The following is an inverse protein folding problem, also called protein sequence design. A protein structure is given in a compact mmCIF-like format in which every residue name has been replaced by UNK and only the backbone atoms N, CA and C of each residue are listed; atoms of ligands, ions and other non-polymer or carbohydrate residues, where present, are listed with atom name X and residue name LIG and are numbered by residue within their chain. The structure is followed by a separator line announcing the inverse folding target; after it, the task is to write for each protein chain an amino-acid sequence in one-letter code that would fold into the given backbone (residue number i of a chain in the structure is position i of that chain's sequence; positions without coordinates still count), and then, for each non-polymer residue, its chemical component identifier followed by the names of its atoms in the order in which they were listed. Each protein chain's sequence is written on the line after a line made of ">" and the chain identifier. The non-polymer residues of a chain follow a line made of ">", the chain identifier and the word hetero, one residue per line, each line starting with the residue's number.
data_IF_616031130730
#
_entry.id   IF_616031130730
#
_cell.length_a   1.000
_cell.length_b   1.000
_cell.length_c   1.000
_cell.angle_alpha   90.00
_cell.angle_beta   90.00
_cell.angle_gamma   90.00
#
_symmetry.space_group_name_H-M   'P 1'
#
loop_
_entity.id
_entity.type
_entity.pdbx_description
1 polymer ?
#
# COMPACT_ATOMS: atom_id res chain seq x y z
N UNK A 1 -21.12 14.05 46.17
CA UNK A 1 -19.95 14.51 46.44
C UNK A 1 -18.85 13.87 47.08
N UNK A 2 -18.52 12.52 46.36
CA UNK A 2 -17.93 12.00 47.35
C UNK A 2 -17.18 10.87 45.71
N UNK A 3 -16.36 11.70 45.17
CA UNK A 3 -15.72 10.32 43.92
C UNK A 3 -14.83 11.20 43.45
N UNK A 4 -14.00 12.26 43.81
CA UNK A 4 -13.10 13.16 42.98
C UNK A 4 -11.32 13.09 44.20
N UNK A 5 -11.45 12.13 45.85
CA UNK A 5 -10.13 11.88 45.96
C UNK A 5 -9.08 10.89 46.34
N UNK A 6 -9.18 9.84 45.22
CA UNK A 6 -9.07 8.54 44.95
C UNK A 6 -7.70 8.59 43.85
N UNK A 7 -7.65 9.54 42.84
CA UNK A 7 -6.54 9.68 42.23
C UNK A 7 -5.36 9.97 42.27
N UNK A 8 -5.13 10.33 43.67
CA UNK A 8 -3.85 11.52 44.41
C UNK A 8 -3.10 11.03 45.29
N UNK A 9 -3.07 9.65 46.04
CA UNK A 9 -2.79 8.82 46.73
C UNK A 9 -1.55 7.85 46.60
N UNK A 10 -1.82 6.83 45.07
CA UNK A 10 -0.96 5.47 44.85
C UNK A 10 -0.05 6.21 43.66
N UNK A 11 0.09 7.58 43.63
CA UNK A 11 1.26 7.84 42.73
C UNK A 11 2.72 7.81 43.25
N UNK A 12 2.92 7.63 44.72
CA UNK A 12 4.32 8.43 45.19
C UNK A 12 5.32 7.35 45.60
N UNK A 13 5.04 6.30 45.27
CA UNK A 13 5.97 5.17 45.61
C UNK A 13 6.34 3.66 44.46
N UNK A 14 5.40 4.08 43.14
CA UNK A 14 6.44 3.38 42.41
C UNK A 14 7.09 3.75 41.20
N UNK A 15 7.42 5.32 41.55
CA UNK A 15 8.54 5.88 40.67
C UNK A 15 9.45 5.60 40.85
N UNK A 16 10.28 5.27 41.81
CA UNK A 16 11.80 4.78 42.11
C UNK A 16 12.62 3.69 41.61
N UNK A 17 11.30 2.83 40.92
CA UNK A 17 11.93 1.47 40.56
C UNK A 17 11.59 1.75 39.21
N UNK A 18 10.82 2.59 38.01
CA UNK A 18 10.46 2.36 37.06
C UNK A 18 11.17 3.14 35.99
N UNK A 19 12.08 4.34 36.96
CA UNK A 19 12.80 5.25 36.02
C UNK A 19 14.81 4.35 35.85
N UNK A 20 15.43 3.69 36.51
CA UNK A 20 15.90 2.78 36.45
C UNK A 20 15.52 2.18 35.88
N UNK A 21 14.93 1.52 35.20
CA UNK A 21 14.14 0.22 33.96
C UNK A 21 14.47 1.08 32.83
N UNK A 22 13.65 2.21 32.36
CA UNK A 22 13.78 3.07 31.77
C UNK A 22 14.93 3.88 30.92
N UNK A 23 15.38 4.20 31.59
CA UNK A 23 16.80 4.91 31.37
C UNK A 23 17.84 3.77 31.14
N UNK A 24 18.08 2.47 31.83
CA UNK A 24 18.89 1.03 31.09
C UNK A 24 18.35 0.92 29.89
N UNK A 25 17.31 0.58 29.65
CA UNK A 25 16.92 0.04 28.52
C UNK A 25 17.34 1.04 27.18
N UNK A 26 17.49 2.29 27.19
CA UNK A 26 17.62 3.40 26.15
C UNK A 26 19.02 2.63 26.52
N UNK A 27 20.17 3.06 27.05
CA UNK A 27 21.29 2.82 27.23
C UNK A 27 21.87 1.36 26.79
N UNK A 28 21.48 -0.03 26.85
CA UNK A 28 21.82 -0.93 26.14
C UNK A 28 21.27 -0.92 24.52
N UNK A 29 19.92 -0.50 24.47
CA UNK A 29 19.48 -0.51 22.53
C UNK A 29 20.19 0.71 22.08
N UNK A 30 21.18 1.58 22.80
CA UNK A 30 21.62 2.64 22.23
C UNK A 30 23.08 1.81 21.18
N UNK A 31 23.79 0.41 22.76
CA UNK A 31 25.15 0.20 22.45
C UNK A 31 24.57 -0.88 20.84
N UNK A 32 23.58 -1.42 21.31
CA UNK A 32 22.88 -2.49 20.34
C UNK A 32 22.93 -1.94 19.05
N UNK A 33 22.76 -0.46 18.43
CA UNK A 33 22.05 0.30 17.52
C UNK A 33 24.12 0.84 17.03
N UNK A 34 24.78 1.10 18.08
CA UNK A 34 26.23 1.11 17.68
C UNK A 34 26.94 0.33 16.92
N UNK A 35 26.59 -0.77 17.81
CA UNK A 35 27.46 -1.98 17.12
C UNK A 35 26.63 -2.85 15.70
N UNK A 36 25.43 -2.47 15.38
CA UNK A 36 25.10 -2.60 14.20
C UNK A 36 25.48 -1.55 13.02
N UNK A 37 25.41 -0.48 13.48
CA UNK A 37 26.07 0.52 12.57
C UNK A 37 27.41 0.26 12.08
N UNK A 38 28.47 -0.15 13.11
CA UNK A 38 29.72 -0.63 13.22
C UNK A 38 29.92 -1.55 11.67
N UNK A 39 29.49 -2.64 11.97
CA UNK A 39 29.02 -4.27 11.45
C UNK A 39 28.68 -3.65 10.08
N UNK A 40 27.50 -2.57 9.76
CA UNK A 40 27.50 -1.95 8.47
C UNK A 40 28.94 -1.33 7.61
N UNK A 41 29.21 -0.39 8.41
CA UNK A 41 30.88 0.02 8.01
C UNK A 41 31.58 -0.56 7.81
N UNK A 42 31.87 -1.64 8.57
CA UNK A 42 33.13 -2.78 8.05
C UNK A 42 32.81 -3.73 7.59
N UNK A 43 31.11 -3.36 6.17
CA UNK A 43 30.62 -4.16 5.45
C UNK A 43 30.60 -5.77 6.04
N UNK A 44 30.45 -6.60 7.22
CA UNK A 44 30.17 -7.40 8.04
C UNK A 44 29.19 -7.76 7.77
N UNK A 45 28.47 -8.74 6.83
CA UNK A 45 27.17 -9.07 6.72
C UNK A 45 26.63 -10.29 7.79
N UNK A 46 27.83 -11.33 7.90
CA UNK A 46 27.36 -12.09 8.99
C UNK A 46 27.11 -11.58 10.39
N UNK A 47 27.99 -10.93 10.85
CA UNK A 47 27.84 -9.88 11.76
C UNK A 47 26.81 -8.86 11.97
N UNK A 48 26.55 -8.51 11.00
CA UNK A 48 24.53 -7.26 10.98
C UNK A 48 23.53 -8.51 10.68
N UNK A 49 23.65 -9.71 10.43
CA UNK A 49 22.45 -10.72 10.30
C UNK A 49 22.29 -10.94 12.23
N UNK A 50 23.88 -10.94 12.93
CA UNK A 50 23.65 -11.56 14.04
C UNK A 50 23.03 -10.50 15.11
N UNK A 51 23.57 -9.58 14.65
CA UNK A 51 23.01 -8.08 15.77
C UNK A 51 21.08 -7.77 15.42
N UNK A 52 21.29 -7.68 14.09
CA UNK A 52 19.81 -7.70 13.79
C UNK A 52 18.94 -8.65 14.94
N UNK A 53 19.29 -9.83 15.09
CA UNK A 53 19.01 -10.75 15.65
C UNK A 53 18.56 -10.69 17.39
N UNK A 54 19.21 -9.36 17.77
CA UNK A 54 19.46 -9.51 19.11
C UNK A 54 18.39 -8.87 19.77
N UNK A 55 17.73 -8.97 21.16
CA UNK A 55 16.20 -8.71 21.95
C UNK A 55 16.40 -7.66 22.26
N UNK A 56 15.43 -6.73 21.69
CA UNK A 56 15.59 -4.90 22.13
C UNK A 56 16.30 -4.25 20.83
N UNK A 57 16.55 -5.12 19.62
CA UNK A 57 17.19 -4.44 18.31
C UNK A 57 15.61 -3.40 17.63
N UNK A 58 16.08 -2.03 18.07
CA UNK A 58 15.26 -1.25 16.94
C UNK A 58 16.14 -0.87 15.83
N UNK A 59 15.50 -0.98 14.69
CA UNK A 59 16.52 -0.22 13.55
C UNK A 59 16.35 0.69 13.33
N UNK A 60 15.18 1.91 13.73
CA UNK A 60 15.07 2.99 13.72
C UNK A 60 15.33 4.20 14.76
N UNK A 61 16.33 2.89 16.03
CA UNK A 61 17.03 4.25 16.55
C UNK A 61 18.08 4.56 15.55
N UNK A 62 18.28 6.14 16.12
CA UNK A 62 19.67 6.49 15.71
C UNK A 62 20.94 5.79 16.60
N UNK A 63 22.28 6.10 16.61
CA UNK A 63 23.17 6.33 17.46
C UNK A 63 23.09 8.14 17.96
N UNK A 64 24.13 7.69 18.94
CA UNK A 64 24.11 8.78 19.74
C UNK A 64 24.82 10.02 18.85
N UNK A 65 25.20 10.00 17.35
CA UNK A 65 25.69 10.53 16.92
C UNK A 65 25.07 11.30 15.25
N UNK A 66 23.50 10.47 16.04
CA UNK A 66 22.27 10.90 15.03
C UNK A 66 22.73 9.74 13.72
N UNK A 67 23.42 8.53 13.96
CA UNK A 67 23.77 7.61 12.32
C UNK A 67 22.53 6.87 12.54
N UNK A 68 21.94 6.53 11.08
CA UNK A 68 20.99 5.89 11.22
C UNK A 68 21.40 4.89 10.76
N UNK A 69 21.11 3.39 10.66
CA UNK A 69 21.44 2.38 10.09
C UNK A 69 21.39 2.18 8.77
N UNK A 70 19.77 2.58 8.58
CA UNK A 70 19.66 2.33 6.67
C UNK A 70 20.25 3.22 5.92
N UNK A 71 20.59 4.83 6.49
CA UNK A 71 21.10 5.60 5.77
C UNK A 71 23.03 5.10 5.45
N UNK A 72 23.42 4.39 6.69
CA UNK A 72 24.85 4.18 6.75
C UNK A 72 25.06 2.66 5.83
N UNK A 73 23.80 1.90 5.50
CA UNK A 73 23.81 1.00 4.67
C UNK A 73 23.83 1.63 3.10
N UNK A 74 22.93 2.62 3.23
CA UNK A 74 22.78 3.46 1.84
C UNK A 74 24.31 3.63 1.05
N UNK A 75 25.24 4.70 2.18
CA UNK A 75 26.19 5.19 1.77
C UNK A 75 27.34 4.32 1.29
N UNK A 76 27.33 2.75 1.94
CA UNK A 76 28.13 1.54 1.48
C UNK A 76 27.66 1.09 -0.15
N UNK A 77 26.11 1.61 -0.79
CA UNK A 77 25.85 0.77 -1.39
C UNK A 77 25.46 -0.52 -1.26
N UNK A 78 25.12 -0.84 0.28
CA UNK A 78 25.14 -2.33 0.58
C UNK A 78 24.28 -3.07 0.26
N UNK A 79 23.47 -3.29 -0.96
CA UNK A 79 22.05 -3.56 -1.23
C UNK A 79 21.34 -4.79 -0.15
N UNK A 80 22.34 -5.69 0.11
CA UNK A 80 21.96 -6.61 1.18
C UNK A 80 21.70 -5.95 3.09
N UNK A 81 22.55 -5.23 2.93
CA UNK A 81 21.99 -4.68 4.14
C UNK A 81 20.70 -3.55 4.11
N UNK A 82 20.69 -3.32 3.28
CA UNK A 82 19.61 -2.15 3.07
C UNK A 82 18.63 -3.01 2.83
N UNK A 83 18.19 -4.32 2.07
CA UNK A 83 16.85 -4.97 2.25
C UNK A 83 17.10 -5.38 3.33
N UNK A 84 17.83 -6.08 4.27
CA UNK A 84 17.42 -6.43 5.38
C UNK A 84 17.10 -5.99 6.64
N UNK A 85 17.46 -4.38 6.43
CA UNK A 85 17.35 -3.16 7.47
C UNK A 85 15.48 -3.35 6.90
N UNK A 86 15.17 -3.47 5.67
CA UNK A 86 13.46 -3.64 5.29
C UNK A 86 12.86 -4.38 5.59
N UNK A 87 13.41 -5.72 5.80
CA UNK A 87 12.57 -6.81 6.25
C UNK A 87 12.89 -6.95 7.80
N UNK A 88 13.24 -5.79 8.07
CA UNK A 88 13.00 -6.02 10.00
C UNK A 88 12.58 -4.77 10.63
N UNK A 89 11.98 -4.14 9.39
CA UNK A 89 10.50 -2.99 9.65
C UNK A 89 11.31 -1.66 9.93
N UNK A 90 12.01 -1.04 9.15
CA UNK A 90 13.25 0.27 8.95
C UNK A 90 12.13 0.77 8.34
N UNK A 91 12.18 2.08 8.83
CA UNK A 91 11.19 3.33 8.43
C UNK A 91 12.09 3.72 6.94
N UNK A 92 11.56 3.81 5.74
CA UNK A 92 12.25 3.97 4.65
C UNK A 92 11.99 5.65 4.77
N UNK A 93 11.33 6.27 5.11
CA UNK A 93 11.23 7.78 5.17
C UNK A 93 12.28 8.28 6.27
N UNK A 94 12.60 7.54 6.90
CA UNK A 94 13.43 8.57 8.32
C UNK A 94 14.44 9.34 7.45
N UNK A 95 14.18 10.61 7.77
CA UNK A 95 15.22 11.49 7.59
C UNK A 95 16.28 11.62 8.82
N UNK A 96 17.75 12.14 8.36
CA UNK A 96 18.84 12.02 8.91
C UNK A 96 18.66 13.45 10.30
N UNK A 97 19.08 13.36 11.41
CA UNK A 97 19.39 14.50 12.16
C UNK A 97 19.80 15.41 11.62
N UNK A 98 19.31 16.80 11.45
CA UNK A 98 20.16 18.03 11.42
C UNK A 98 20.32 18.21 9.57
N UNK A 99 20.17 17.17 8.96
CA UNK A 99 20.21 17.70 7.10
C UNK A 99 19.36 17.04 6.69
N UNK A 100 18.66 16.35 7.16
CA UNK A 100 17.19 15.78 6.87
C UNK A 100 16.64 14.78 5.59
N UNK A 101 18.10 14.04 5.12
CA UNK A 101 18.11 13.39 3.94
C UNK A 101 18.05 12.21 4.27
N UNK A 102 17.02 11.17 3.27
CA UNK A 102 15.95 10.24 3.58
C UNK A 102 17.66 9.15 2.47
N UNK A 103 17.44 7.86 3.27
CA UNK A 103 17.64 7.01 2.49
C UNK A 103 17.47 6.73 0.73
N UNK A 104 16.61 7.90 0.06
CA UNK A 104 16.23 7.18 -1.39
C UNK A 104 17.24 8.22 -1.85
N UNK A 105 17.26 9.50 -1.13
CA UNK A 105 18.13 11.19 -1.53
C UNK A 105 19.77 10.49 -1.67
N UNK A 106 20.10 9.75 -0.58
CA UNK A 106 21.68 9.43 -0.57
C UNK A 106 21.62 8.04 -1.67
N UNK A 107 20.97 7.29 -2.23
CA UNK A 107 20.67 6.21 -3.26
C UNK A 107 20.48 6.92 -4.59
N UNK A 108 20.08 7.94 -4.66
CA UNK A 108 19.81 8.61 -6.15
C UNK A 108 21.23 9.45 -5.91
N UNK A 109 21.80 10.09 -5.33
CA UNK A 109 22.93 11.00 -5.04
C UNK A 109 24.51 9.73 -5.69
N UNK A 110 23.88 8.75 -4.97
CA UNK A 110 25.11 7.88 -5.40
C UNK A 110 24.94 7.10 -6.68
N UNK A 111 24.01 7.11 -6.97
CA UNK A 111 23.12 6.49 -8.53
C UNK A 111 23.68 5.05 -8.24
N UNK A 112 22.82 4.15 -7.17
CA UNK A 112 22.43 3.24 -6.66
C UNK A 112 21.06 2.78 -6.93
N UNK A 113 20.87 2.52 -8.08
CA UNK A 113 19.72 2.13 -9.25
C UNK A 113 18.89 1.36 -8.62
N UNK A 114 19.71 0.03 -8.13
CA UNK A 114 19.23 -1.26 -7.10
C UNK A 114 18.08 -0.58 -5.89
N UNK A 115 19.40 0.18 -5.04
CA UNK A 115 18.73 0.49 -4.19
C UNK A 115 17.57 1.58 -3.94
N UNK A 116 17.85 2.19 -5.33
CA UNK A 116 16.35 3.28 -5.62
C UNK A 116 15.34 2.25 -5.77
N UNK A 117 15.27 1.40 -6.47
CA UNK A 117 14.06 0.63 -6.95
C UNK A 117 13.59 0.15 -5.66
N UNK A 118 14.53 -0.30 -4.63
CA UNK A 118 14.47 -1.55 -3.72
C UNK A 118 13.52 0.01 -2.76
N UNK A 119 13.89 0.82 -2.29
CA UNK A 119 13.45 1.83 -1.70
C UNK A 119 12.29 2.44 -1.99
N UNK A 120 11.72 2.55 -3.15
CA UNK A 120 10.74 3.20 -4.00
C UNK A 120 9.41 2.10 -3.82
N UNK A 121 9.88 0.68 -3.79
CA UNK A 121 9.20 -0.60 -4.11
C UNK A 121 8.25 -0.78 -2.35
N UNK A 122 9.01 0.04 -1.11
CA UNK A 122 8.68 0.10 -0.28
C UNK A 122 8.15 1.45 0.14
N UNK A 123 8.18 2.29 -0.62
CA UNK A 123 7.28 3.88 -0.70
C UNK A 123 8.24 4.79 0.33
N UNK A 124 9.34 4.38 -0.08
CA UNK A 124 10.14 5.56 -0.07
C UNK A 124 9.46 7.24 -1.28
N UNK A 125 9.16 8.24 -0.93
CA UNK A 125 8.83 9.01 -1.23
C UNK A 125 9.83 10.16 -1.94
N UNK A 126 10.07 10.28 -2.89
CA UNK A 126 11.33 10.84 -3.85
C UNK A 126 10.92 12.41 -3.71
N UNK A 127 10.02 13.02 -3.26
CA UNK A 127 9.84 14.07 -3.64
C UNK A 127 9.93 15.16 -2.15
N UNK A 128 10.47 13.90 -1.21
CA UNK A 128 10.70 14.24 0.38
C UNK A 128 11.88 15.36 0.20
N UNK A 129 11.99 16.54 0.48
CA UNK A 129 12.81 17.11 0.71
C UNK A 129 14.26 17.32 1.85
N UNK A 130 15.53 17.51 1.67
CA UNK A 130 16.31 17.21 2.41
C UNK A 130 16.22 19.51 3.16
N UNK A 131 17.31 19.47 4.31
CA UNK A 131 16.98 20.46 4.87
C UNK A 131 17.79 21.75 4.01
N UNK A 132 18.46 21.09 2.32
CA UNK A 132 18.82 22.63 1.47
C UNK A 132 18.07 22.34 0.45
N UNK A 133 16.62 21.97 0.62
CA UNK A 133 15.79 21.75 -0.27
C UNK A 133 15.35 21.09 -1.56
N UNK A 134 16.54 20.24 -1.64
CA UNK A 134 16.42 19.13 -2.91
C UNK A 134 16.43 18.05 -2.23
N UNK A 135 15.32 16.97 -3.23
CA UNK A 135 14.91 15.99 -2.93
C UNK A 135 15.50 15.03 -3.57
N UNK A 136 15.05 13.98 -3.41
CA UNK A 136 15.94 12.70 -4.34
C UNK A 136 15.47 12.48 -6.20
N UNK A 137 14.37 13.29 -6.06
CA UNK A 137 13.49 13.69 -7.79
C UNK A 137 14.63 14.83 -8.30
N UNK A 138 14.90 15.59 -7.35
CA UNK A 138 15.85 16.53 -8.09
C UNK A 138 17.41 15.75 -8.48
N UNK A 139 18.01 14.69 -8.13
CA UNK A 139 18.83 14.24 -8.10
C UNK A 139 19.12 13.22 -8.85
N UNK A 140 18.04 12.52 -9.57
CA UNK A 140 17.56 11.39 -10.52
C UNK A 140 17.86 11.92 -11.91
N UNK A 141 18.83 12.24 -11.68
CA UNK A 141 19.16 12.43 -13.40
C UNK A 141 19.64 11.64 -14.15
N UNK A 142 20.10 10.22 -14.07
CA UNK A 142 20.56 8.96 -14.73
C UNK A 142 19.16 8.73 -15.71
N UNK A 143 19.24 8.44 -17.01
CA UNK A 143 18.05 7.63 -17.58
C UNK A 143 17.23 6.55 -16.53
N UNK A 144 17.91 5.71 -16.23
CA UNK A 144 17.36 4.43 -15.48
C UNK A 144 16.74 4.92 -14.13
N UNK A 145 17.44 6.24 -13.51
CA UNK A 145 16.61 6.73 -12.49
C UNK A 145 15.57 7.51 -13.03
N UNK A 146 15.53 7.98 -13.58
CA UNK A 146 14.32 8.85 -14.15
C UNK A 146 13.44 7.87 -15.09
N UNK A 147 13.25 7.22 -15.63
CA UNK A 147 12.20 6.09 -15.72
C UNK A 147 11.68 5.28 -14.76
N UNK A 148 12.67 4.91 -13.38
CA UNK A 148 12.27 4.55 -12.04
C UNK A 148 10.90 5.85 -11.39
N UNK A 149 11.87 6.84 -11.39
CA UNK A 149 10.84 8.35 -10.99
C UNK A 149 9.66 8.25 -11.89
N UNK A 150 9.70 7.97 -13.49
CA UNK A 150 8.32 8.29 -13.98
C UNK A 150 7.20 7.06 -14.17
N UNK A 151 7.89 5.86 -13.54
CA UNK A 151 7.00 4.76 -13.09
C UNK A 151 6.30 4.93 -11.90
N UNK A 152 7.08 5.55 -10.59
CA UNK A 152 6.50 6.10 -9.83
C UNK A 152 5.38 6.85 -9.70
N UNK A 153 5.69 7.96 -10.00
CA UNK A 153 4.79 9.32 -10.76
C UNK A 153 3.32 8.95 -11.15
N UNK A 154 3.52 8.02 -12.17
CA UNK A 154 2.11 7.05 -12.42
C UNK A 154 1.17 5.99 -11.60
N UNK A 155 2.33 5.52 -10.90
CA UNK A 155 1.42 4.55 -10.02
C UNK A 155 1.79 4.43 -8.59
N UNK A 156 2.76 5.29 -8.45
CA UNK A 156 3.71 4.95 -6.63
C UNK A 156 4.28 3.92 -6.53
N UNK A 157 4.62 3.15 -5.30
CA UNK A 157 5.30 2.41 -4.97
C UNK A 157 5.04 0.89 -5.87
N UNK A 158 3.64 1.22 -6.00
CA UNK A 158 2.64 -0.09 -7.06
C UNK A 158 3.56 -0.82 -8.22
N UNK A 159 4.27 0.52 -8.49
CA UNK A 159 5.05 0.54 -9.62
C UNK A 159 5.98 -0.45 -10.25
N UNK A 160 6.15 -0.82 -8.37
CA UNK A 160 7.76 -2.19 -8.25
C UNK A 160 7.33 -3.18 -8.10
N UNK A 161 5.78 -3.54 -7.19
CA UNK A 161 5.38 -4.76 -6.56
C UNK A 161 5.92 -6.09 -7.59
N UNK A 162 5.69 -7.29 -7.09
CA UNK A 162 5.83 -8.34 -7.59
C UNK A 162 4.52 -8.58 -8.26
N UNK A 163 4.57 -9.40 -9.51
CA UNK A 163 3.17 -10.19 -10.24
C UNK A 163 2.35 -10.52 -8.87
N UNK A 164 1.05 -10.38 -9.28
CA UNK A 164 0.09 -11.10 -8.68
C UNK A 164 0.26 -12.90 -8.37
N UNK A 165 0.21 -13.14 -7.10
CA UNK A 165 0.39 -14.38 -7.16
C UNK A 165 2.09 -14.88 -6.69
N UNK A 166 2.99 -14.48 -7.12
CA UNK A 166 4.30 -14.81 -7.25
C UNK A 166 4.59 -15.01 -6.12
N UNK A 167 3.93 -14.81 -4.70
CA UNK A 167 4.33 -14.74 -3.01
C UNK A 167 3.06 -15.62 -2.80
N UNK A 168 3.50 -16.78 -1.75
CA UNK A 168 2.73 -17.60 -1.03
C UNK A 168 3.42 -17.91 0.25
N UNK A 169 2.42 -17.68 1.12
CA UNK A 169 2.75 -18.13 2.59
C UNK A 169 2.94 -19.74 2.55
N UNK A 170 4.44 -19.44 3.33
CA UNK A 170 5.01 -20.80 3.87
C UNK A 170 5.09 -21.11 5.08
N UNK A 171 4.96 -22.12 5.87
CA UNK A 171 5.37 -22.52 6.94
C UNK A 171 7.07 -23.29 7.21
N UNK A 172 7.79 -23.28 7.87
CA UNK A 172 9.47 -23.92 8.48
C UNK A 172 9.16 -23.67 10.17
N UNK A 173 9.51 -24.72 11.14
CA UNK A 173 9.65 -24.48 12.44
C UNK A 173 8.57 -23.89 12.89
N UNK A 174 7.13 -24.06 12.68
CA UNK A 174 6.12 -23.21 13.02
C UNK A 174 5.99 -22.17 13.09
N UNK A 175 6.78 -21.27 11.99
CA UNK A 175 6.97 -19.96 11.51
C UNK A 175 6.23 -19.79 10.09
N UNK A 176 5.53 -18.76 9.90
CA UNK A 176 4.71 -18.40 8.93
C UNK A 176 6.01 -17.32 8.36
N UNK A 177 5.69 -17.63 7.12
CA UNK A 177 7.13 -16.64 5.82
C UNK A 177 6.22 -16.70 4.88
N UNK A 178 6.74 -15.20 3.86
CA UNK A 178 6.47 -15.77 2.75
C UNK A 178 7.63 -15.63 1.52
N UNK A 179 7.50 -16.39 0.34
CA UNK A 179 8.04 -17.34 -0.16
C UNK A 179 7.67 -16.88 -1.74
N UNK A 180 8.77 -15.83 -2.65
CA UNK A 180 8.83 -15.95 -3.52
C UNK A 180 9.31 -16.76 -4.28
N UNK A 181 8.22 -17.28 -5.30
CA UNK A 181 8.46 -18.86 -6.18
C UNK A 181 9.06 -18.68 -7.62
N UNK A 182 8.68 -17.09 -7.99
CA UNK A 182 9.66 -16.80 -9.37
C UNK A 182 11.17 -16.29 -9.17
N UNK A 183 11.35 -15.43 -7.98
CA UNK A 183 12.95 -15.34 -7.18
C UNK A 183 13.17 -16.33 -6.42
N UNK A 184 12.90 -16.96 -5.98
CA UNK A 184 13.31 -18.16 -4.96
C UNK A 184 14.23 -17.07 -3.42
N UNK A 185 13.24 -16.30 -2.91
CA UNK A 185 13.08 -14.87 -2.11
C UNK A 185 11.84 -15.57 -0.83
N UNK A 186 13.06 -15.80 0.21
CA UNK A 186 12.12 -15.50 1.31
C UNK A 186 11.91 -14.76 1.93
N UNK A 187 10.95 -13.65 2.72
CA UNK A 187 10.70 -12.59 3.67
C UNK A 187 9.56 -12.87 4.73
N UNK A 188 10.23 -12.23 6.08
CA UNK A 188 9.17 -12.98 7.15
C UNK A 188 8.43 -11.58 7.36
N UNK A 189 8.83 -10.08 6.78
CA UNK A 189 7.29 -9.16 6.94
C UNK A 189 6.83 -9.53 5.35
N UNK A 190 5.44 -9.22 5.55
CA UNK A 190 4.62 -9.23 4.32
C UNK A 190 5.21 -8.34 3.12
N UNK A 191 5.87 -8.77 1.74
CA UNK A 191 6.13 -8.28 0.89
C UNK A 191 4.77 -7.18 0.33
N UNK A 192 5.16 -6.27 -0.24
CA UNK A 192 4.31 -4.65 -0.55
C UNK A 192 2.51 -5.03 -1.83
N UNK A 193 3.23 -5.97 -2.78
CA UNK A 193 2.54 -6.59 -3.44
C UNK A 193 1.59 -7.40 -2.60
N UNK A 194 1.66 -8.34 -1.22
CA UNK A 194 0.85 -8.56 -0.54
C UNK A 194 -0.07 -7.50 0.56
N UNK A 195 0.52 -6.49 0.57
CA UNK A 195 0.18 -5.48 1.25
C UNK A 195 -1.46 -4.64 1.21
N UNK A 196 -2.17 -5.35 0.40
CA UNK A 196 -3.13 -4.27 -0.09
C UNK A 196 -4.52 -4.63 0.58
N UNK A 197 -5.16 -4.01 1.05
CA UNK A 197 -6.82 -4.14 1.80
C UNK A 197 -7.66 -3.20 1.07
N UNK A 198 -8.42 -3.42 1.07
CA UNK A 198 -10.06 -2.24 0.28
C UNK A 198 -10.54 -2.12 2.05
N UNK A 199 -10.46 -1.15 1.98
CA UNK A 199 -11.40 -0.05 3.08
C UNK A 199 -12.53 0.41 2.40
N UNK A 200 -13.57 -0.30 2.91
CA UNK A 200 -14.84 0.68 2.61
C UNK A 200 -15.40 2.09 3.60
N UNK A 201 -15.50 3.28 2.79
CA UNK A 201 -15.98 4.30 3.42
C UNK A 201 -17.53 4.59 3.23
N UNK A 202 -18.09 4.03 4.30
CA UNK A 202 -19.71 4.51 4.16
C UNK A 202 -20.05 5.37 2.99
N UNK A 203 -20.76 4.69 1.88
CA UNK A 203 -21.07 5.68 0.85
C UNK A 203 -20.39 6.43 0.03
N UNK A 204 -19.04 5.87 0.02
CA UNK A 204 -17.52 6.63 -0.41
C UNK A 204 -17.18 5.25 -1.18
N UNK A 205 -16.45 5.25 -2.63
CA UNK A 205 -16.05 4.46 -3.27
C UNK A 205 -15.63 3.32 -2.24
N UNK A 206 -14.70 2.40 -3.00
CA UNK A 206 -13.40 1.19 -2.44
C UNK A 206 -12.31 2.17 -2.58
N UNK A 207 -11.49 2.05 -1.38
CA UNK A 207 -10.41 2.47 -1.29
C UNK A 207 -9.26 1.37 -0.94
N UNK A 208 -8.10 1.33 -1.34
CA UNK A 208 -7.36 0.67 -1.47
C UNK A 208 -5.84 1.12 -0.59
N UNK A 209 -5.89 0.76 0.32
CA UNK A 209 -4.90 0.88 1.20
C UNK A 209 -3.42 -0.23 0.75
N UNK A 210 -2.35 -0.25 1.16
CA UNK A 210 -1.20 -0.63 1.48
C UNK A 210 -0.88 -0.25 2.16
N UNK A 211 -0.66 -1.15 3.28
CA UNK A 211 -0.44 -0.99 4.77
C UNK A 211 1.39 -0.66 5.23
N UNK A 212 1.78 -1.57 4.02
CA UNK A 212 3.70 -1.77 3.91
C UNK A 212 4.27 -0.06 3.57
N UNK A 213 3.49 0.43 2.22
CA UNK A 213 4.12 1.34 1.56
C UNK A 213 3.18 2.69 2.03
N UNK A 214 2.22 2.83 3.01
CA UNK A 214 1.29 3.60 3.03
C UNK A 214 0.52 4.36 1.96
N UNK A 215 0.83 3.56 0.65
CA UNK A 215 -0.24 3.88 -0.28
C UNK A 215 -1.38 4.02 -0.57
N UNK A 216 -2.22 4.48 -0.90
CA UNK A 216 -3.80 4.84 -1.17
C UNK A 216 -4.28 5.03 -2.67
N UNK A 217 -5.16 4.20 -3.28
CA UNK A 217 -5.30 3.78 -4.76
C UNK A 217 -7.04 3.55 -4.64
N UNK A 218 -7.44 4.15 -5.27
CA UNK A 218 -8.63 4.21 -5.52
C UNK A 218 -9.42 3.11 -6.76
N UNK A 219 -8.19 2.43 -7.66
CA UNK A 219 -8.46 1.62 -8.36
C UNK A 219 -8.21 0.32 -7.63
N UNK A 220 -8.98 -0.36 -8.08
CA UNK A 220 -8.47 -2.23 -7.66
C UNK A 220 -6.87 -2.08 -7.75
N UNK A 221 -6.28 -2.64 -7.25
CA UNK A 221 -4.51 -3.03 -7.19
C UNK A 221 -4.64 -4.49 -8.04
N UNK A 222 -3.89 -4.71 -9.02
CA UNK A 222 -3.67 -6.30 -9.58
C UNK A 222 -3.74 -7.15 -8.41
N UNK A 223 -3.09 -7.22 -7.43
CA UNK A 223 -3.14 -8.17 -6.34
C UNK A 223 -3.97 -8.67 -5.49
N UNK A 224 -5.56 -7.95 -6.05
CA UNK A 224 -6.58 -7.88 -5.07
C UNK A 224 -7.55 -7.99 -6.36
N UNK A 225 -7.48 -8.09 -7.36
CA UNK A 225 -8.26 -8.41 -9.32
C UNK A 225 -7.84 -9.50 -9.40
N UNK A 226 -8.59 -10.79 -8.55
CA UNK A 226 -8.59 -12.11 -8.72
C UNK A 226 -9.91 -12.63 -8.59
N UNK A 227 -10.41 -13.26 -9.80
CA UNK A 227 -11.88 -14.04 -9.61
C UNK A 227 -11.51 -15.38 -9.50
N UNK A 228 -12.72 -16.22 -8.95
CA UNK A 228 -12.70 -17.55 -9.54
C UNK A 228 -13.61 -17.58 -10.77
N UNK A 229 -12.71 -18.88 -11.71
CA UNK A 229 -13.61 -19.25 -13.00
C UNK A 229 -13.64 -20.56 -12.97
N UNK A 230 -14.33 -20.97 -13.78
CA UNK A 230 -15.24 -22.24 -14.17
C UNK A 230 -14.18 -22.76 -15.56
N UNK A 231 -13.94 -23.58 -15.78
CA UNK A 231 -13.13 -23.85 -17.02
C UNK A 231 -12.81 -25.49 -17.19
N UNK A 232 -13.47 -25.69 -18.48
CA UNK A 232 -13.54 -27.76 -18.53
C UNK A 232 -13.52 -28.57 -17.15
N UNK A 233 -14.57 -28.22 -16.46
CA UNK A 233 -15.35 -28.57 -14.75
C UNK A 233 -14.02 -28.86 -14.03
N UNK A 234 -13.34 -27.51 -14.43
CA UNK A 234 -11.96 -27.07 -13.31
C UNK A 234 -12.15 -26.11 -12.52
N UNK A 235 -12.26 -25.91 -11.27
CA UNK A 235 -12.08 -24.44 -10.92
C UNK A 235 -10.78 -23.74 -10.75
N UNK A 236 -10.55 -22.70 -11.60
CA UNK A 236 -9.43 -21.77 -11.25
C UNK A 236 -9.60 -20.74 -10.66
N UNK A 237 -8.48 -19.41 -10.50
CA UNK A 237 -8.45 -18.65 -10.10
C UNK A 237 -7.72 -17.58 -11.19
N UNK A 238 -8.40 -16.72 -11.59
CA UNK A 238 -8.12 -15.24 -12.86
C UNK A 238 -7.84 -14.37 -12.52
N UNK A 239 -6.58 -13.60 -12.65
CA UNK A 239 -6.33 -12.02 -12.44
C UNK A 239 -6.57 -11.43 -13.84
N UNK A 240 -7.10 -11.01 -14.06
CA UNK A 240 -7.68 -10.24 -15.16
C UNK A 240 -7.18 -8.93 -15.23
N UNK A 241 -6.46 -8.41 -14.37
CA UNK A 241 -5.51 -7.40 -14.63
C UNK A 241 -4.09 -7.47 -14.94
N UNK A 242 -3.74 -8.78 -14.49
CA UNK A 242 -2.60 -9.54 -14.87
C UNK A 242 -2.82 -9.97 -16.25
N UNK A 243 -3.74 -10.76 -16.57
CA UNK A 243 -4.03 -11.56 -16.99
C UNK A 243 -3.22 -13.37 -16.83
N UNK A 244 -3.04 -13.23 -15.81
CA UNK A 244 -2.25 -14.43 -14.99
C UNK A 244 -3.87 -15.81 -14.59
N UNK A 245 -3.39 -17.31 -14.46
CA UNK A 245 -4.63 -17.85 -14.00
C UNK A 245 -3.59 -18.80 -12.90
N UNK A 246 -4.10 -19.47 -12.09
CA UNK A 246 -3.92 -20.43 -10.96
C UNK A 246 -4.69 -21.54 -10.71
N UNK A 247 -3.68 -22.57 -9.82
CA UNK A 247 -5.02 -22.90 -9.36
C UNK A 247 -4.89 -22.95 -7.99
N UNK A 248 -4.17 -22.39 -7.44
CA UNK A 248 -4.19 -22.11 -6.31
C UNK A 248 -4.52 -21.12 -5.53
N UNK A 249 -5.46 -21.10 -4.20
CA UNK A 249 -5.84 -19.81 -3.50
C UNK A 249 -4.94 -18.39 -3.76
N UNK A 250 -4.99 -17.13 -3.90
CA UNK A 250 -4.18 -16.91 -3.83
C UNK A 250 -3.59 -15.68 -2.50
N UNK A 251 -2.99 -15.99 -1.84
CA UNK A 251 -2.23 -15.83 -0.46
C UNK A 251 -2.49 -14.20 -0.12
N UNK A 252 -1.97 -13.14 -1.40
CA UNK A 252 -2.19 -11.62 -1.17
C UNK A 252 -3.92 -11.35 -0.97
N UNK A 253 -4.79 -12.01 -1.36
CA UNK A 253 -6.26 -11.97 -1.28
C UNK A 253 -6.93 -11.91 0.08
N UNK A 254 -7.51 -10.63 0.81
CA UNK A 254 -7.95 -10.59 2.34
C UNK A 254 -9.17 -12.02 2.24
N UNK A 255 -9.32 -12.54 3.39
CA UNK A 255 -10.51 -13.72 3.47
C UNK A 255 -11.70 -13.61 2.95
N UNK A 256 -12.17 -12.00 3.23
CA UNK A 256 -13.87 -11.56 3.13
C UNK A 256 -13.63 -11.19 1.67
N UNK A 257 -12.40 -11.13 0.75
CA UNK A 257 -12.39 -10.70 -0.72
C UNK A 257 -12.61 -12.11 -1.83
N UNK A 258 -11.87 -13.20 -0.59
CA UNK A 258 -12.12 -14.58 -1.51
C UNK A 258 -13.41 -14.85 -1.41
N UNK A 259 -14.10 -15.21 -0.23
CA UNK A 259 -15.24 -15.19 0.20
C UNK A 259 -16.58 -14.86 -0.61
N UNK A 260 -15.97 -13.26 -1.32
CA UNK A 260 -16.80 -12.61 -2.22
C UNK A 260 -16.25 -13.12 -3.90
N UNK A 261 -15.38 -13.39 -4.06
CA UNK A 261 -14.83 -13.96 -5.27
C UNK A 261 -15.51 -15.43 -6.07
N UNK A 262 -15.56 -16.38 -4.17
CA UNK A 262 -16.35 -17.07 -4.37
C UNK A 262 -17.47 -17.35 -4.90
N UNK A 263 -18.44 -16.66 -4.47
CA UNK A 263 -19.64 -16.29 -4.38
C UNK A 263 -20.04 -15.84 -6.05
N UNK A 264 -19.19 -15.41 -6.96
CA UNK A 264 -18.99 -14.64 -7.86
C UNK A 264 -17.97 -16.20 -9.05
N UNK A 265 -18.43 -16.73 -8.96
CA UNK A 265 -17.64 -17.36 -9.86
C UNK A 265 -18.18 -17.58 -11.27
N UNK A 266 -17.63 -17.46 -12.23
CA UNK A 266 -18.18 -17.04 -13.67
C UNK A 266 -18.73 -15.83 -14.08
N UNK A 267 -19.09 -14.69 -13.06
CA UNK A 267 -19.42 -13.50 -13.00
C UNK A 267 -18.26 -12.87 -13.75
N UNK A 268 -18.99 -11.84 -14.65
CA UNK A 268 -18.60 -10.83 -15.04
C UNK A 268 -20.11 -9.71 -14.84
N UNK A 269 -19.43 -8.73 -15.28
CA UNK A 269 -20.73 -7.42 -15.64
C UNK A 269 -20.53 -6.88 -16.89
N UNK A 270 -21.47 -7.06 -17.87
CA UNK A 270 -21.95 -6.70 -19.32
C UNK A 270 -22.71 -5.20 -19.19
N UNK A 271 -22.42 -4.15 -20.10
CA UNK A 271 -23.21 -2.92 -20.49
C UNK A 271 -23.79 -3.09 -21.49
N UNK A 272 -25.03 -3.33 -21.49
CA UNK A 272 -26.08 -3.39 -22.59
C UNK A 272 -25.99 -2.53 -23.65
N UNK A 273 -25.88 -1.17 -23.24
CA UNK A 273 -25.55 0.06 -23.68
C UNK A 273 -24.06 0.29 -24.61
N UNK A 274 -23.25 0.06 -23.55
CA UNK A 274 -21.82 0.60 -23.81
C UNK A 274 -20.80 -0.97 -24.72
N UNK A 275 -21.69 -1.95 -24.48
CA UNK A 275 -21.33 -3.16 -25.14
C UNK A 275 -19.93 -4.00 -24.28
N UNK A 276 -19.52 -3.01 -23.65
CA UNK A 276 -18.26 -3.61 -22.51
C UNK A 276 -18.72 -4.00 -21.40
N UNK A 277 -17.72 -4.83 -21.18
CA UNK A 277 -17.24 -5.92 -19.79
C UNK A 277 -16.66 -5.00 -18.42
N UNK A 278 -16.77 -5.77 -17.93
CA UNK A 278 -16.35 -5.35 -16.42
C UNK A 278 -16.14 -6.50 -15.82
N UNK A 279 -14.87 -6.56 -14.75
CA UNK A 279 -14.85 -7.76 -13.56
C UNK A 279 -15.13 -7.29 -12.48
N UNK A 280 -14.86 -5.71 -12.24
CA UNK A 280 -15.43 -5.22 -11.29
C UNK A 280 -17.03 -4.75 -11.04
N UNK A 281 -17.73 -4.59 -9.47
CA UNK A 281 -19.09 -4.33 -9.57
C UNK A 281 -19.23 -2.48 -10.35
N UNK A 282 -19.85 -2.74 -11.16
CA UNK A 282 -20.31 -1.45 -12.02
C UNK A 282 -20.49 -0.36 -11.33
N UNK A 283 -21.80 -0.58 -10.08
CA UNK A 283 -22.30 -0.06 -9.08
C UNK A 283 -21.43 0.52 -8.10
N UNK A 284 -19.91 -0.08 -7.59
CA UNK A 284 -19.45 0.49 -6.89
C UNK A 284 -18.32 0.90 -7.38
N UNK A 285 -18.31 1.49 -8.80
CA UNK A 285 -17.12 2.04 -9.46
C UNK A 285 -17.75 3.40 -9.92
N UNK A 286 -18.61 4.18 -9.59
CA UNK A 286 -18.87 6.00 -9.88
C UNK A 286 -17.25 6.48 -9.31
N UNK A 287 -16.94 7.04 -10.81
CA UNK A 287 -15.37 7.52 -10.42
C UNK A 287 -15.03 9.18 -9.81
N UNK A 288 -16.76 9.50 -9.72
CA UNK A 288 -17.21 11.15 -9.52
C UNK A 288 -17.48 11.14 -8.27
N UNK A 289 -17.08 12.27 -7.75
CA UNK A 289 -17.47 12.71 -6.66
C UNK A 289 -17.98 14.26 -5.62
N UNK A 290 -18.73 14.42 -5.49
CA UNK A 290 -19.28 15.37 -4.96
C UNK A 290 -18.01 16.03 -3.42
N UNK A 291 -17.89 17.42 -4.07
CA UNK A 291 -16.89 17.72 -2.95
C UNK A 291 -17.15 19.12 -2.55
N UNK A 292 -17.50 19.37 -1.36
CA UNK A 292 -17.72 20.60 -0.91
C UNK A 292 -16.55 22.10 -0.31
N UNK A 293 -16.51 22.53 -1.19
CA UNK A 293 -15.08 23.77 -0.74
C UNK A 293 -16.05 24.94 -0.73
N UNK A 294 -15.92 25.81 0.73
CA UNK A 294 -16.69 27.51 0.48
C UNK A 294 -17.79 27.61 0.72
N UNK A 295 -18.68 26.33 0.41
CA UNK A 295 -20.14 26.18 0.64
C UNK A 295 -20.50 26.34 -0.79
N UNK A 296 -19.55 25.93 -1.72
CA UNK A 296 -20.03 25.57 -3.16
C UNK A 296 -19.49 23.74 -3.75
N UNK A 297 -19.94 23.15 -4.18
CA UNK A 297 -19.84 21.59 -4.58
C UNK A 297 -19.23 21.33 -5.62
N UNK A 298 -18.35 21.07 -6.07
CA UNK A 298 -17.27 20.63 -7.07
C UNK A 298 -17.62 18.87 -7.28
N UNK A 299 -17.07 18.27 -8.60
CA UNK A 299 -17.28 17.24 -8.79
C UNK A 299 -15.55 16.65 -8.61
N UNK A 300 -14.82 15.71 -8.11
CA UNK A 300 -13.62 15.24 -8.48
C UNK A 300 -13.58 13.66 -9.07
N UNK A 301 -13.00 13.64 -9.94
CA UNK A 301 -12.23 12.47 -10.56
C UNK A 301 -12.04 11.48 -9.96
N UNK A 302 -12.23 10.43 -9.03
CA UNK A 302 -10.56 9.76 -8.06
C UNK A 302 -9.75 8.83 -8.92
N UNK A 303 -10.06 8.27 -10.10
CA UNK A 303 -9.37 7.87 -11.06
C UNK A 303 -8.34 8.87 -12.08
N UNK A 304 -9.16 10.17 -12.70
CA UNK A 304 -8.08 11.09 -13.77
C UNK A 304 -7.82 12.21 -12.71
N UNK A 305 -8.14 12.14 -11.56
CA UNK A 305 -7.76 13.11 -10.69
C UNK A 305 -8.08 14.65 -11.19
N UNK A 306 -9.39 14.70 -12.23
CA UNK A 306 -9.87 15.82 -12.72
C UNK A 306 -11.00 16.36 -11.67
N UNK A 307 -11.08 17.65 -11.93
CA UNK A 307 -12.34 18.28 -11.28
C UNK A 307 -13.19 19.01 -12.43
N UNK A 308 -14.55 19.04 -11.84
CA UNK A 308 -15.29 20.13 -12.81
C UNK A 308 -16.03 20.53 -11.82
N UNK A 309 -17.21 21.24 -12.11
CA UNK A 309 -18.18 22.07 -11.39
C UNK A 309 -19.35 21.60 -11.73
N UNK A 310 -19.16 21.33 -12.99
CA UNK A 310 -20.72 20.62 -13.55
C UNK A 310 -20.80 19.19 -12.79
N UNK A 311 -21.80 18.67 -12.25
CA UNK A 311 -22.35 17.01 -12.30
C UNK A 311 -22.41 16.47 -13.46
N UNK A 312 -20.90 15.67 -13.46
CA UNK A 312 -20.97 14.40 -14.52
C UNK A 312 -22.23 13.49 -14.57
N UNK A 313 -22.10 13.21 -16.25
CA UNK A 313 -23.67 12.49 -16.16
C UNK A 313 -23.71 11.21 -15.38
N UNK A 314 -22.70 10.46 -14.62
CA UNK A 314 -22.70 9.20 -13.99
C UNK A 314 -23.27 9.33 -12.69
N UNK A 315 -22.96 10.89 -12.20
CA UNK A 315 -23.96 10.85 -10.44
C UNK A 315 -25.16 11.37 -10.93
N UNK A 316 -25.67 11.89 -12.41
CA UNK A 316 -26.65 12.96 -12.56
C UNK A 316 -28.13 12.20 -12.24
N UNK A 317 -27.70 10.54 -12.58
CA UNK A 317 -29.11 10.22 -12.62
C UNK A 317 -29.25 9.42 -11.22
N UNK A 318 -30.28 9.49 -10.92
CA UNK A 318 -31.06 8.25 -9.83
C UNK A 318 -32.27 7.70 -10.32
N UNK A 319 -32.53 6.35 -9.36
CA UNK A 319 -33.52 5.33 -9.96
C UNK A 319 -34.57 5.85 -8.78
N UNK A 320 -35.58 5.81 -9.55
CA UNK A 320 -37.25 5.52 -8.71
C UNK A 320 -37.56 4.45 -9.41
N UNK A 321 -38.76 5.01 -7.77
CA UNK A 321 -39.82 3.32 -8.00
C UNK A 321 -41.56 4.16 -8.99
N UNK A 322 -42.07 4.02 -9.57
CA UNK A 322 -43.58 4.36 -9.53
C UNK A 322 -44.72 3.21 -10.01
N UNK A 323 -45.20 2.96 -9.45
CA UNK A 323 -46.79 2.33 -9.64
C UNK A 323 -45.54 0.94 -10.12
N UNK A 324 -44.77 0.51 -9.59
CA UNK A 324 -44.37 -0.80 -9.47
C UNK A 324 -43.43 -0.72 -10.91
N UNK A 325 -43.16 0.13 -11.74
CA UNK A 325 -42.19 0.28 -12.46
C UNK A 325 -41.24 1.12 -12.34
N UNK A 326 -40.00 1.32 -13.10
CA UNK A 326 -38.86 1.95 -12.29
C UNK A 326 -38.30 3.38 -13.67
N UNK A 327 -38.43 4.25 -13.21
CA UNK A 327 -37.92 5.34 -14.18
C UNK A 327 -36.10 6.06 -13.47
N UNK A 328 -35.43 7.01 -14.54
CA UNK A 328 -34.42 7.72 -14.26
C UNK A 328 -34.93 8.87 -14.30
N UNK A 329 -34.56 9.55 -13.17
CA UNK A 329 -34.63 10.98 -13.12
C UNK A 329 -32.85 12.04 -13.13
N UNK A 330 -32.74 12.37 -14.02
CA UNK A 330 -31.41 13.24 -14.84
C UNK A 330 -31.95 14.72 -13.64
N UNK A 331 -30.99 14.77 -12.43
CA UNK A 331 -30.92 15.99 -11.87
C UNK A 331 -30.46 16.94 -11.82
N UNK A 332 -29.67 17.13 -13.16
CA UNK A 332 -29.17 18.38 -13.76
C UNK A 332 -30.56 18.69 -14.92
N UNK A 333 -30.47 17.94 -15.85
CA UNK A 333 -30.95 18.33 -16.97
C UNK A 333 -33.13 18.28 -16.89
N UNK A 334 -33.18 17.87 -15.24
CA UNK A 334 -34.78 17.79 -15.22
C UNK A 334 -35.22 16.35 -15.64
N UNK A 335 -34.49 15.89 -16.64
CA UNK A 335 -35.21 15.07 -17.79
C UNK A 335 -35.65 13.70 -16.85
N UNK A 336 -36.52 13.01 -17.45
CA UNK A 336 -37.03 11.40 -16.81
C UNK A 336 -36.88 10.65 -18.02
N UNK A 337 -36.73 9.40 -17.66
CA UNK A 337 -36.58 8.32 -18.87
C UNK A 337 -37.03 7.14 -18.22
N UNK A 338 -37.86 6.41 -18.97
CA UNK A 338 -37.82 5.23 -18.67
C UNK A 338 -37.21 3.91 -19.44
N UNK A 339 -35.95 4.46 -19.83
CA UNK A 339 -34.77 4.11 -20.37
C UNK A 339 -33.61 3.85 -19.77
N UNK A 340 -33.11 2.67 -19.57
CA UNK A 340 -31.72 2.27 -18.99
C UNK A 340 -30.91 3.39 -19.27
N UNK A 341 -30.28 4.48 -18.50
CA UNK A 341 -29.44 4.72 -18.43
C UNK A 341 -27.91 4.16 -18.90
N UNK A 342 -27.34 4.45 -19.60
CA UNK A 342 -25.64 3.61 -19.91
C UNK A 342 -25.14 2.99 -18.68
N UNK A 343 -25.02 4.02 -17.25
CA UNK A 343 -24.36 3.98 -16.17
C UNK A 343 -25.16 3.01 -15.52
N UNK A 344 -26.28 2.46 -15.58
CA UNK A 344 -27.31 1.73 -15.06
C UNK A 344 -27.54 0.63 -15.74
N UNK A 345 -26.90 0.39 -17.17
CA UNK A 345 -27.30 -0.60 -17.78
C UNK A 345 -26.47 -1.97 -17.80
N UNK A 346 -25.74 -1.37 -16.68
CA UNK A 346 -24.61 -2.87 -16.16
C UNK A 346 -25.54 -4.64 -15.74
N UNK A 347 -25.36 -5.21 -15.98
CA UNK A 347 -26.23 -6.92 -15.63
C UNK A 347 -25.41 -7.77 -15.79
N UNK A 348 -25.31 -8.43 -14.43
CA UNK A 348 -24.89 -9.58 -14.40
C UNK A 348 -24.83 -10.90 -15.22
N UNK A 349 -23.67 -11.39 -16.00
CA UNK A 349 -23.43 -12.17 -16.94
C UNK A 349 -22.71 -13.55 -16.04
N UNK A 350 -23.03 -14.36 -16.63
CA UNK A 350 -22.31 -16.22 -16.17
C UNK A 350 -21.38 -15.94 -17.62
N UNK A 351 -20.09 -15.92 -17.30
CA UNK A 351 -19.40 -16.55 -18.94
C UNK A 351 -19.05 -17.70 -18.40
N UNK A 352 -19.51 -18.34 -19.60
CA UNK A 352 -18.75 -19.56 -19.53
C UNK A 352 -17.38 -19.05 -20.11
N UNK A 353 -16.27 -19.74 -19.48
CA UNK A 353 -14.80 -19.09 -19.81
C UNK A 353 -14.09 -20.55 -20.01
#
# INVERSE_FOLDING_TARGET
>A
MILKNLRNVLFGLLLFSCIHVSLSVDAANTKITIKLVETIQKKNYEAFVKELSVNGMDVNQPTPKGLLPILEAVKIKGFKFVDALIQFGVEVNAKEPGSEVTALYLAAQANAVDIVRLLLAYGADPKATSKSGKSAADLMTLPALKDLLTAWEKSGAMAFEDAPGAWIKTKEDEKEYWFNKMTNEGRWNMPPSCAWQRVEVKGGPSEYVNYVTSQVVYQLPPALSWRKVRASGEDLWYNWKSNITQREQPDEMPQYMLEEAASLTNVRWFNEKTQQYSWEDPKTTSHWRPVEEDGKTYYFNLITGESQWEMPDDVAWSKHEHEGSHYYHNSQTGENTWDVPAHEAWVVQNSDL
#
